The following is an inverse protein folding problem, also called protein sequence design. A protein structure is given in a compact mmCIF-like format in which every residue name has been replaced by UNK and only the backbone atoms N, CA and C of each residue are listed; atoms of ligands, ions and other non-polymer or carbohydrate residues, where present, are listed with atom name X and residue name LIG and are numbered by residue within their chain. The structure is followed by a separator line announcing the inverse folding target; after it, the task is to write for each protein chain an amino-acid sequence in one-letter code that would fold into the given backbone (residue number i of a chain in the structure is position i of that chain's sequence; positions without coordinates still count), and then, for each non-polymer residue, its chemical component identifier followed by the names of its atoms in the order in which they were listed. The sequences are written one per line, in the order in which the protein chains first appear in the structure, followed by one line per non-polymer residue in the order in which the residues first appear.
data_IF_695928366903
#
_entry.id   IF_695928366903
#
_cell.length_a   1.000
_cell.length_b   1.000
_cell.length_c   1.000
_cell.angle_alpha   90.00
_cell.angle_beta   90.00
_cell.angle_gamma   90.00
#
_symmetry.space_group_name_H-M   'P 1'
#
loop_
_entity.id
_entity.type
_entity.pdbx_description
1 polymer ?
#
# COMPACT_ATOMS: atom_id res chain seq x y z
N UNK A 1 -17.08 -13.77 68.23
CA UNK A 1 -17.92 -14.98 68.44
C UNK A 1 -19.18 -14.95 67.66
N UNK A 2 -19.38 -16.07 66.91
CA UNK A 2 -20.64 -15.92 65.84
C UNK A 2 -20.14 -15.90 64.71
N UNK A 3 -20.96 -16.11 63.28
CA UNK A 3 -20.80 -18.05 63.19
C UNK A 3 -20.98 -18.39 61.59
N UNK A 4 -20.16 -19.17 61.68
CA UNK A 4 -20.56 -20.18 60.63
C UNK A 4 -21.60 -20.02 60.02
N UNK A 5 -21.65 -19.83 58.67
CA UNK A 5 -22.93 -19.66 57.68
C UNK A 5 -22.03 -20.49 56.63
N UNK A 6 -21.69 -21.54 56.73
CA UNK A 6 -21.29 -22.05 55.04
C UNK A 6 -22.18 -23.71 55.51
N UNK A 7 -22.97 -23.73 54.46
CA UNK A 7 -23.93 -25.02 54.46
C UNK A 7 -25.19 -24.82 54.23
N UNK A 8 -25.83 -24.40 53.18
CA UNK A 8 -27.42 -24.97 52.57
C UNK A 8 -27.83 -23.92 51.97
N UNK A 9 -27.25 -24.24 50.44
CA UNK A 9 -28.32 -23.73 49.14
C UNK A 9 -27.67 -24.07 47.63
N UNK A 10 -26.48 -24.99 48.04
CA UNK A 10 -25.81 -25.91 46.76
C UNK A 10 -26.67 -27.38 46.40
N UNK A 11 -28.13 -27.02 46.28
CA UNK A 11 -28.69 -27.98 45.99
C UNK A 11 -30.40 -27.55 45.05
N UNK A 12 -30.08 -26.93 44.68
CA UNK A 12 -31.17 -26.73 43.03
C UNK A 12 -30.44 -25.93 42.21
N UNK A 13 -30.28 -26.35 41.10
CA UNK A 13 -31.49 -27.22 39.83
C UNK A 13 -30.03 -28.07 38.94
N UNK A 14 -29.16 -28.61 38.98
CA UNK A 14 -28.49 -29.69 37.92
C UNK A 14 -29.18 -29.82 36.94
N UNK A 15 -30.73 -30.39 36.59
CA UNK A 15 -30.96 -30.61 36.22
C UNK A 15 -32.50 -29.81 35.14
N UNK A 16 -32.75 -29.00 35.90
CA UNK A 16 -33.04 -27.41 35.50
C UNK A 16 -31.71 -26.70 34.02
N UNK A 17 -30.69 -26.29 34.60
CA UNK A 17 -29.21 -26.05 34.16
C UNK A 17 -28.96 -27.15 32.83
N UNK A 18 -29.00 -28.20 32.87
CA UNK A 18 -28.72 -29.51 31.80
C UNK A 18 -30.11 -29.15 30.69
N UNK A 19 -31.36 -28.70 31.05
CA UNK A 19 -32.30 -28.70 30.56
C UNK A 19 -32.01 -27.37 29.41
N UNK A 20 -31.58 -26.14 30.46
CA UNK A 20 -31.66 -24.98 29.54
C UNK A 20 -30.14 -24.62 28.62
N UNK A 21 -29.03 -25.89 29.21
CA UNK A 21 -28.47 -25.83 28.19
C UNK A 21 -28.62 -26.37 26.89
N UNK A 22 -29.29 -27.67 26.93
CA UNK A 22 -29.58 -28.46 26.03
C UNK A 22 -30.87 -27.87 25.00
N UNK A 23 -31.63 -27.05 25.55
CA UNK A 23 -32.53 -25.83 25.07
C UNK A 23 -31.60 -25.11 23.79
N UNK A 24 -31.01 -24.42 24.36
CA UNK A 24 -29.60 -23.89 23.73
C UNK A 24 -28.83 -24.23 22.98
N UNK A 25 -28.66 -25.36 23.02
CA UNK A 25 -27.74 -26.33 21.94
C UNK A 25 -28.83 -26.23 20.64
N UNK A 26 -30.03 -26.64 21.02
CA UNK A 26 -30.93 -26.71 19.64
C UNK A 26 -30.82 -25.69 19.20
N UNK A 27 -31.49 -24.63 19.60
CA UNK A 27 -31.64 -23.00 19.01
C UNK A 27 -30.38 -22.83 18.33
N UNK A 28 -28.90 -23.26 19.20
CA UNK A 28 -27.35 -22.94 18.19
C UNK A 28 -27.37 -23.80 17.31
N UNK A 29 -27.99 -24.92 16.67
CA UNK A 29 -27.86 -25.55 15.74
C UNK A 29 -28.87 -25.37 14.43
N UNK A 30 -30.03 -24.74 14.87
CA UNK A 30 -31.20 -24.24 13.90
C UNK A 30 -30.64 -22.89 13.09
N UNK A 31 -29.51 -22.03 14.30
CA UNK A 31 -28.76 -21.04 13.66
C UNK A 31 -27.78 -21.39 12.75
N UNK A 32 -26.85 -22.20 13.31
CA UNK A 32 -25.91 -22.83 11.84
C UNK A 32 -26.40 -23.35 10.97
N UNK A 33 -27.65 -24.08 11.22
CA UNK A 33 -28.34 -24.67 9.75
C UNK A 33 -29.06 -23.87 9.25
N UNK A 34 -29.67 -22.24 9.46
CA UNK A 34 -30.14 -21.27 8.61
C UNK A 34 -28.83 -20.68 8.56
N UNK A 35 -27.89 -20.15 9.02
CA UNK A 35 -26.73 -19.62 8.60
C UNK A 35 -25.96 -20.41 7.44
N UNK A 36 -25.53 -22.26 7.59
CA UNK A 36 -25.27 -22.50 6.05
C UNK A 36 -26.25 -22.75 4.80
N UNK A 37 -27.54 -22.71 5.30
CA UNK A 37 -28.76 -22.72 4.35
C UNK A 37 -28.57 -21.74 3.21
N UNK A 38 -28.49 -20.25 4.19
CA UNK A 38 -27.96 -19.02 3.59
C UNK A 38 -26.99 -18.98 3.02
N UNK A 39 -25.58 -19.20 3.69
CA UNK A 39 -24.19 -19.27 2.54
C UNK A 39 -24.64 -20.17 1.34
N UNK A 40 -25.04 -21.23 1.11
CA UNK A 40 -25.37 -21.95 0.04
C UNK A 40 -25.90 -21.64 -1.11
N UNK A 41 -27.57 -20.77 -0.33
CA UNK A 41 -27.97 -19.94 -1.67
C UNK A 41 -27.11 -19.02 -2.40
N UNK A 42 -26.45 -17.94 -1.89
CA UNK A 42 -26.29 -16.95 -1.84
C UNK A 42 -24.32 -17.33 -3.03
N UNK A 43 -24.40 -18.52 -2.71
CA UNK A 43 -23.28 -19.54 -3.48
C UNK A 43 -23.54 -19.74 -5.04
N UNK A 44 -24.49 -19.71 -5.62
CA UNK A 44 -24.74 -19.83 -7.02
C UNK A 44 -24.90 -19.14 -8.12
N UNK A 45 -24.32 -18.03 -8.28
CA UNK A 45 -24.09 -16.85 -9.12
C UNK A 45 -22.63 -16.30 -9.06
N UNK A 46 -21.87 -16.79 -9.64
CA UNK A 46 -20.59 -16.31 -10.35
C UNK A 46 -19.28 -16.25 -11.28
N UNK A 47 -19.65 -16.96 -12.04
CA UNK A 47 -18.87 -17.43 -12.97
C UNK A 47 -18.04 -16.21 -13.85
N UNK A 48 -19.02 -15.17 -14.23
CA UNK A 48 -19.12 -13.62 -15.28
C UNK A 48 -18.21 -12.74 -14.70
N UNK A 49 -18.02 -12.84 -13.26
CA UNK A 49 -17.75 -11.20 -12.81
C UNK A 49 -16.10 -11.18 -12.28
N UNK A 50 -15.81 -12.48 -12.18
CA UNK A 50 -14.10 -12.68 -11.93
C UNK A 50 -13.26 -12.25 -13.17
N UNK A 51 -13.87 -12.80 -14.28
CA UNK A 51 -13.53 -12.32 -15.34
C UNK A 51 -13.54 -10.94 -15.94
N UNK A 52 -14.42 -10.31 -15.33
CA UNK A 52 -14.99 -8.60 -15.82
C UNK A 52 -14.05 -7.87 -14.33
N UNK A 53 -13.80 -8.31 -13.34
CA UNK A 53 -13.08 -8.03 -12.32
C UNK A 53 -11.36 -7.79 -12.47
N UNK A 54 -10.70 -9.22 -12.49
CA UNK A 54 -9.22 -9.09 -12.99
C UNK A 54 -9.53 -7.78 -14.79
N UNK A 55 -10.08 -8.22 -15.62
CA UNK A 55 -9.97 -7.68 -16.36
C UNK A 55 -9.91 -5.84 -16.73
N UNK A 56 -10.53 -4.92 -15.73
CA UNK A 56 -11.03 -3.84 -15.02
C UNK A 56 -9.73 -3.63 -14.35
N UNK A 57 -9.27 -4.92 -13.14
CA UNK A 57 -7.75 -4.12 -12.95
C UNK A 57 -6.58 -3.93 -13.52
N UNK A 58 -6.56 -5.17 -15.13
CA UNK A 58 -5.68 -5.12 -15.84
C UNK A 58 -5.58 -3.63 -16.59
N UNK A 59 -6.80 -3.14 -16.67
CA UNK A 59 -6.96 -2.02 -17.99
C UNK A 59 -6.53 -0.67 -16.89
N UNK A 60 -6.76 -0.22 -16.16
CA UNK A 60 -6.46 -0.17 -14.82
C UNK A 60 -4.86 0.56 -14.26
N UNK A 61 -4.37 -0.75 -14.10
CA UNK A 61 -3.06 -0.74 -14.06
C UNK A 61 -2.48 -0.01 -15.26
N UNK A 62 -2.77 -1.00 -15.99
CA UNK A 62 -2.06 -0.31 -17.57
C UNK A 62 -2.27 1.00 -18.09
N UNK A 63 -3.55 1.34 -17.40
CA UNK A 63 -3.75 3.08 -17.76
C UNK A 63 -2.72 4.21 -16.70
N UNK A 64 -2.77 3.76 -15.10
CA UNK A 64 -1.70 3.94 -14.29
C UNK A 64 -0.30 4.30 -15.08
N UNK A 65 0.31 2.94 -15.19
CA UNK A 65 1.54 2.61 -15.92
C UNK A 65 1.55 3.64 -16.91
N UNK A 66 1.25 4.28 -18.13
CA UNK A 66 0.74 4.67 -19.38
C UNK A 66 0.91 6.03 -18.52
N UNK A 67 0.34 6.56 -17.71
CA UNK A 67 0.08 8.05 -17.40
C UNK A 67 1.67 8.38 -16.59
N UNK A 68 2.07 7.42 -15.91
CA UNK A 68 3.39 7.66 -15.25
C UNK A 68 4.77 7.60 -16.01
N UNK A 69 4.78 6.88 -16.76
CA UNK A 69 5.30 7.41 -17.78
C UNK A 69 5.42 8.58 -18.94
N UNK A 70 4.43 8.68 -19.08
CA UNK A 70 3.66 10.08 -19.73
C UNK A 70 4.67 11.45 -19.18
N UNK A 71 4.29 11.04 -17.82
CA UNK A 71 4.47 12.43 -16.91
C UNK A 71 5.61 12.66 -16.23
N UNK A 72 6.69 11.60 -15.65
CA UNK A 72 8.55 11.70 -15.47
C UNK A 72 8.83 11.65 -16.23
N UNK A 73 8.90 11.32 -17.43
CA UNK A 73 9.82 11.57 -18.99
C UNK A 73 9.99 13.21 -18.87
N UNK A 74 9.25 13.93 -19.17
CA UNK A 74 8.85 15.76 -18.86
C UNK A 74 9.57 16.40 -18.11
N UNK A 75 9.15 15.69 -16.78
CA UNK A 75 10.25 16.17 -15.19
C UNK A 75 11.66 16.30 -15.27
N UNK A 76 11.94 14.44 -15.44
CA UNK A 76 13.36 14.43 -16.04
C UNK A 76 14.02 15.18 -16.93
N UNK A 77 13.42 15.06 -18.12
CA UNK A 77 14.13 15.53 -19.07
C UNK A 77 14.05 17.74 -18.84
N UNK A 78 13.19 18.36 -18.25
CA UNK A 78 13.28 19.58 -17.45
C UNK A 78 14.51 19.33 -16.83
N UNK A 79 14.45 18.80 -15.90
CA UNK A 79 15.70 18.48 -15.17
C UNK A 79 16.75 18.58 -15.76
N UNK A 80 17.01 17.55 -16.44
CA UNK A 80 18.66 17.55 -17.10
C UNK A 80 18.63 18.82 -18.03
N UNK A 81 17.75 19.39 -18.52
CA UNK A 81 18.02 20.66 -19.13
C UNK A 81 18.50 21.83 -18.01
N UNK A 82 17.32 22.19 -16.99
CA UNK A 82 17.71 23.08 -15.86
C UNK A 82 18.86 22.58 -15.12
N UNK A 83 19.25 21.32 -14.84
CA UNK A 83 20.05 21.67 -13.78
C UNK A 83 21.68 21.17 -14.02
N UNK A 84 22.06 21.20 -15.57
CA UNK A 84 23.01 20.76 -16.28
C UNK A 84 23.82 22.52 -16.32
N UNK A 85 23.00 23.65 -15.84
CA UNK A 85 23.47 25.27 -16.06
C UNK A 85 23.28 26.00 -14.84
N UNK A 86 24.22 27.18 -14.23
CA UNK A 86 23.71 28.10 -13.09
C UNK A 86 24.43 27.90 -12.47
N UNK A 87 24.16 28.83 -11.05
CA UNK A 87 24.64 28.50 -9.83
C UNK A 87 23.92 27.61 -9.25
N UNK A 88 24.85 27.79 -7.96
CA UNK A 88 24.42 26.65 -6.81
C UNK A 88 23.21 26.58 -6.67
N UNK A 89 22.68 27.85 -6.25
CA UNK A 89 21.24 28.05 -5.87
C UNK A 89 19.90 27.60 -7.06
N UNK A 90 20.35 28.09 -7.87
CA UNK A 90 19.63 27.81 -9.31
C UNK A 90 19.57 25.97 -9.80
N UNK A 91 20.75 25.41 -9.37
CA UNK A 91 20.85 23.94 -9.22
C UNK A 91 19.81 23.40 -8.01
N UNK A 92 19.95 23.96 -7.29
CA UNK A 92 19.11 23.71 -5.59
C UNK A 92 17.42 23.59 -5.96
N UNK A 93 17.45 24.40 -6.51
CA UNK A 93 16.08 25.05 -6.80
C UNK A 93 15.61 24.06 -7.74
N UNK A 94 16.05 23.44 -8.82
CA UNK A 94 15.93 23.10 -9.61
C UNK A 94 16.03 21.25 -9.39
N UNK A 95 16.49 21.30 -8.69
CA UNK A 95 16.81 20.00 -7.43
C UNK A 95 15.20 19.59 -6.89
N UNK A 96 14.74 20.46 -6.15
CA UNK A 96 13.88 20.57 -5.19
C UNK A 96 12.70 20.56 -6.08
N UNK A 97 12.28 21.55 -7.11
CA UNK A 97 11.70 21.84 -7.71
C UNK A 97 11.01 20.17 -8.87
N UNK A 98 12.00 19.52 -9.17
CA UNK A 98 11.89 18.00 -9.67
C UNK A 98 11.21 17.05 -8.61
N UNK A 99 12.28 17.05 -7.87
CA UNK A 99 11.85 15.80 -6.70
C UNK A 99 10.41 16.12 -6.49
N UNK A 100 9.97 17.23 -5.61
CA UNK A 100 8.41 17.62 -5.69
C UNK A 100 7.62 17.22 -6.58
N UNK A 101 7.69 17.71 -7.87
CA UNK A 101 6.73 17.25 -9.16
C UNK A 101 6.96 15.09 -9.09
N UNK A 102 7.96 14.94 -8.82
CA UNK A 102 8.32 13.54 -8.76
C UNK A 102 7.60 13.07 -7.62
N UNK A 103 7.16 13.15 -6.19
CA UNK A 103 6.30 12.95 -5.32
C UNK A 103 5.08 13.28 -5.05
N UNK A 104 4.61 14.06 -6.24
CA UNK A 104 3.15 14.20 -6.59
C UNK A 104 2.87 13.29 -7.80
N UNK A 105 3.42 12.57 -8.22
CA UNK A 105 3.09 11.20 -9.51
C UNK A 105 2.71 9.99 -8.37
N UNK A 106 1.33 9.77 -9.30
CA UNK A 106 0.89 8.57 -8.67
C UNK A 106 1.63 7.91 -9.63
N UNK A 107 2.24 6.52 -8.72
CA UNK A 107 3.45 5.84 -8.88
C UNK A 107 2.64 3.77 -9.03
N UNK A 108 2.74 3.25 -9.98
CA UNK A 108 2.69 2.01 -10.51
C UNK A 108 3.33 1.40 -9.82
N UNK A 109 2.85 0.09 -9.38
CA UNK A 109 3.91 -0.96 -8.34
C UNK A 109 5.02 -1.43 -9.43
N UNK A 110 4.95 -1.15 -10.75
CA UNK A 110 6.06 -2.00 -11.26
C UNK A 110 7.26 -0.74 -11.17
N UNK A 111 6.69 0.14 -11.30
CA UNK A 111 8.38 1.46 -11.32
C UNK A 111 7.99 2.71 -10.27
N UNK A 112 7.77 1.49 -8.65
CA UNK A 112 8.14 2.13 -7.05
C UNK A 112 9.46 2.06 -7.09
N UNK A 113 10.29 0.90 -7.26
CA UNK A 113 11.66 1.02 -6.87
C UNK A 113 12.62 2.33 -7.85
N UNK A 114 12.03 2.33 -9.34
CA UNK A 114 12.83 3.06 -10.05
C UNK A 114 12.41 4.57 -9.58
N UNK A 115 11.28 4.91 -9.29
CA UNK A 115 10.82 5.76 -8.75
C UNK A 115 11.68 6.49 -7.09
N UNK A 116 11.41 5.15 -5.95
CA UNK A 116 11.97 5.46 -5.13
C UNK A 116 13.58 5.76 -5.31
N UNK A 117 14.61 5.31 -6.30
CA UNK A 117 15.90 5.54 -6.41
C UNK A 117 15.93 6.95 -7.38
N UNK A 118 14.67 7.49 -8.16
CA UNK A 118 14.88 8.75 -8.13
C UNK A 118 15.00 9.68 -7.33
N UNK A 119 14.06 9.62 -6.36
CA UNK A 119 13.37 10.58 -5.28
C UNK A 119 15.38 10.59 -4.42
N UNK A 120 15.67 9.56 -3.95
CA UNK A 120 16.68 9.23 -3.41
C UNK A 120 18.00 10.08 -3.91
N UNK A 121 18.03 9.63 -5.39
CA UNK A 121 19.31 10.55 -6.24
C UNK A 121 18.95 12.00 -6.04
N UNK A 122 18.34 12.68 -6.11
CA UNK A 122 17.78 13.55 -5.99
C UNK A 122 18.35 14.43 -4.40
N UNK A 123 17.88 13.62 -3.57
CA UNK A 123 18.18 14.15 -2.46
C UNK A 123 19.65 14.09 -1.78
N UNK A 124 20.07 13.33 -2.59
CA UNK A 124 21.33 13.39 -2.33
C UNK A 124 22.48 14.72 -3.22
N UNK A 125 21.94 14.50 -4.23
CA UNK A 125 22.14 15.78 -4.99
C UNK A 125 22.20 17.48 -4.01
N UNK A 126 20.75 17.52 -3.37
CA UNK A 126 20.35 18.34 -2.83
C UNK A 126 21.30 18.43 -1.49
N UNK A 127 21.64 17.39 -0.12
CA UNK A 127 22.65 17.23 0.43
C UNK A 127 23.72 17.59 -0.21
N UNK A 128 24.07 17.32 -1.56
CA UNK A 128 25.70 17.66 -1.90
C UNK A 128 25.64 19.36 -2.31
N UNK A 129 24.66 19.73 -2.67
CA UNK A 129 25.30 21.00 -3.17
C UNK A 129 24.48 21.77 -1.63
N UNK A 130 24.29 21.08 -0.79
CA UNK A 130 24.53 21.71 0.54
C UNK A 130 25.71 21.34 1.55
N UNK A 131 26.49 20.73 0.98
CA UNK A 131 28.04 21.07 1.12
C UNK A 131 28.29 19.50 1.86
N UNK A 132 27.40 18.59 1.60
CA UNK A 132 28.01 16.79 1.60
C UNK A 132 28.60 16.07 0.34
N UNK A 133 29.69 16.89 0.29
CA UNK A 133 30.24 15.84 -0.77
C UNK A 133 30.18 14.55 -1.22
N UNK A 134 29.77 13.62 -0.29
CA UNK A 134 30.00 12.30 -0.42
C UNK A 134 28.53 11.84 -0.90
N UNK A 135 27.62 13.10 -0.57
CA UNK A 135 26.19 12.83 -1.28
C UNK A 135 26.15 13.19 -2.40
N UNK A 136 26.99 14.36 -2.81
CA UNK A 136 27.12 14.98 -4.09
C UNK A 136 26.84 13.63 -5.18
N UNK A 137 29.05 13.44 -4.70
CA UNK A 137 29.37 12.16 -5.84
C UNK A 137 28.24 10.39 -5.71
N UNK A 138 27.73 10.26 -4.67
CA UNK A 138 26.52 9.39 -4.34
C UNK A 138 25.47 9.47 -5.60
N UNK A 139 24.88 11.10 -5.08
CA UNK A 139 23.62 11.51 -5.79
C UNK A 139 23.63 11.70 -7.62
N UNK A 140 25.09 11.57 -8.16
CA UNK A 140 25.14 11.85 -9.77
C UNK A 140 25.71 10.17 -10.30
N UNK A 141 26.45 9.58 -8.89
CA UNK A 141 26.33 7.99 -9.79
C UNK A 141 25.19 7.54 -9.69
N UNK A 142 24.28 7.40 -8.98
CA UNK A 142 23.06 6.82 -9.12
C UNK A 142 22.12 7.23 -9.62
N UNK A 143 21.94 9.08 -10.58
CA UNK A 143 21.23 9.47 -11.35
C UNK A 143 21.49 8.77 -12.69
N UNK A 144 23.29 8.60 -12.56
CA UNK A 144 23.26 8.32 -14.37
C UNK A 144 23.48 6.46 -14.13
N UNK A 145 23.24 5.52 -13.45
CA UNK A 145 23.10 4.39 -13.60
C UNK A 145 21.56 4.10 -13.59
N UNK A 146 20.55 4.97 -13.00
CA UNK A 146 19.30 5.35 -13.39
C UNK A 146 18.79 5.79 -14.75
N UNK A 147 19.79 6.89 -15.11
CA UNK A 147 19.96 6.46 -16.96
C UNK A 147 19.65 5.79 -17.57
N UNK A 148 21.22 4.81 -17.33
CA UNK A 148 22.16 3.39 -18.32
C UNK A 148 20.58 2.52 -18.06
N UNK A 149 20.18 2.33 -16.91
CA UNK A 149 19.12 1.64 -16.86
C UNK A 149 17.69 1.31 -17.66
N UNK A 150 17.64 2.76 -17.64
CA UNK A 150 16.16 3.02 -18.75
C UNK A 150 16.29 4.05 -19.02
N UNK A 151 16.56 3.92 -20.22
CA UNK A 151 16.91 4.76 -21.37
C UNK A 151 16.00 5.56 -22.20
N UNK A 152 14.25 5.00 -21.73
CA UNK A 152 13.19 6.08 -21.81
C UNK A 152 13.26 7.01 -21.67
N UNK A 153 13.92 7.08 -20.24
CA UNK A 153 13.45 8.74 -19.26
C UNK A 153 14.50 9.33 -20.12
N UNK A 154 15.29 9.21 -21.11
CA UNK A 154 16.23 10.40 -21.60
C UNK A 154 15.45 11.13 -22.77
#
# INVERSE_FOLDING_TARGET
MKNFKILSSLNLNRRSQLELFIVFLVIFFVFIGAMVFTAKRLGHDNGNNRATGIQRETVYQQDIKRNYEKEIVPIVRSFAAEGSAGTTEERLTAIVKTRDALLSLTVPKEYTDLHLQLVIALSQLEGGYKGDADKLASGQKNLREIYDSNPWLR
#
